data_IF_216606525204
#
_entry.id   IF_216606525204
#
_cell.length_a   1.000
_cell.length_b   1.000
_cell.length_c   1.000
_cell.angle_alpha   90.00
_cell.angle_beta   90.00
_cell.angle_gamma   90.00
#
_symmetry.space_group_name_H-M   'P 1'
#
loop_
_entity.id
_entity.type
_entity.pdbx_description
1 polymer ?
#
# COMPACT_ATOMS: atom_id res chain seq x y z
N UNK A 1 4.17 12.77 -17.62
CA UNK A 1 4.82 11.68 -16.73
C UNK A 1 4.59 12.40 -15.20
N UNK A 2 3.65 11.39 -14.54
CA UNK A 2 3.87 11.89 -13.53
C UNK A 2 5.08 11.21 -12.10
N UNK A 3 5.93 11.06 -12.80
CA UNK A 3 7.18 10.83 -11.57
C UNK A 3 7.42 11.52 -10.55
N UNK A 4 7.35 13.13 -11.12
CA UNK A 4 7.87 13.49 -9.58
C UNK A 4 6.59 13.96 -8.86
N UNK A 5 5.78 13.10 -9.14
CA UNK A 5 4.15 13.23 -7.76
C UNK A 5 4.27 11.51 -6.81
N UNK A 6 4.37 10.44 -7.85
CA UNK A 6 3.84 9.41 -7.46
C UNK A 6 5.65 8.44 -8.19
N UNK A 7 5.46 6.81 -7.48
CA UNK A 7 6.10 5.84 -7.90
C UNK A 7 7.07 5.48 -7.05
N UNK A 8 8.17 6.26 -6.86
CA UNK A 8 9.13 6.07 -5.63
C UNK A 8 8.72 6.40 -4.09
N UNK A 9 9.31 6.32 -3.14
CA UNK A 9 9.35 6.59 -2.03
C UNK A 9 10.75 7.74 -1.74
N UNK A 10 10.41 9.29 -2.06
CA UNK A 10 10.90 9.96 -1.99
C UNK A 10 10.42 11.26 -1.44
N UNK A 11 11.27 12.53 -0.87
CA UNK A 11 11.00 13.47 0.03
C UNK A 11 10.42 14.58 -1.33
N UNK A 12 9.05 15.12 -0.92
CA UNK A 12 8.56 16.20 -2.06
C UNK A 12 7.28 15.15 -2.83
N UNK A 13 7.74 13.78 -2.93
CA UNK A 13 6.46 13.10 -3.44
C UNK A 13 5.33 12.66 -2.28
N UNK A 14 3.70 12.64 -2.94
CA UNK A 14 2.67 12.10 -2.30
C UNK A 14 2.93 10.84 -1.50
N UNK A 15 3.05 10.85 -0.25
CA UNK A 15 3.07 9.89 0.78
C UNK A 15 2.15 8.76 0.67
N UNK A 16 2.17 7.59 -0.42
CA UNK A 16 1.15 6.98 -1.17
C UNK A 16 2.03 5.89 -0.48
N UNK A 17 2.37 4.79 0.03
CA UNK A 17 3.08 3.15 0.76
C UNK A 17 2.10 2.93 1.22
N UNK A 18 3.03 1.41 1.48
CA UNK A 18 2.29 0.63 2.53
C UNK A 18 3.47 -0.31 3.33
N UNK A 19 3.37 -0.19 4.65
CA UNK A 19 4.20 -0.96 5.78
C UNK A 19 3.56 -2.45 5.07
N UNK A 20 4.86 -3.41 5.75
CA UNK A 20 4.58 -4.83 4.94
C UNK A 20 4.94 -5.48 6.21
N UNK A 21 4.73 -6.69 6.68
CA UNK A 21 5.43 -7.15 7.34
C UNK A 21 5.99 -8.08 6.70
N UNK A 22 7.41 -8.81 6.89
CA UNK A 22 7.76 -9.21 5.86
C UNK A 22 8.83 -8.93 4.77
N UNK A 23 9.26 -9.44 3.70
CA UNK A 23 10.08 -9.50 2.80
C UNK A 23 9.75 -10.00 1.51
N UNK A 24 8.82 -9.11 0.39
CA UNK A 24 8.26 -9.44 -0.44
C UNK A 24 9.44 -9.64 -1.57
N UNK A 25 10.80 -9.09 -1.31
CA UNK A 25 11.72 -9.51 -2.36
C UNK A 25 12.17 -10.81 -2.40
N UNK A 26 12.26 -11.63 -0.99
CA UNK A 26 12.49 -12.67 -0.90
C UNK A 26 11.55 -13.95 -0.76
N UNK A 27 10.74 -13.35 -0.53
CA UNK A 27 9.11 -13.70 -0.61
C UNK A 27 7.83 -13.47 -1.08
N UNK A 28 7.59 -13.39 -2.04
CA UNK A 28 6.16 -12.56 -3.03
C UNK A 28 5.08 -12.66 -2.38
N UNK A 29 4.44 -13.61 -1.52
CA UNK A 29 3.77 -13.76 -1.06
C UNK A 29 3.47 -12.89 0.21
N UNK A 30 4.15 -12.75 0.84
CA UNK A 30 4.29 -11.58 2.23
C UNK A 30 3.75 -10.13 1.28
N UNK A 31 3.86 -9.79 -0.31
CA UNK A 31 3.42 -8.48 -0.33
C UNK A 31 2.09 -8.65 0.21
N UNK A 32 1.27 -9.88 0.12
CA UNK A 32 -0.36 -9.67 1.52
C UNK A 32 -0.15 -9.27 2.78
N UNK A 33 0.89 -9.13 3.51
CA UNK A 33 0.89 -9.19 5.11
C UNK A 33 1.33 -7.23 5.61
N UNK A 34 0.14 -6.62 4.76
CA UNK A 34 -0.11 -5.08 4.80
C UNK A 34 -0.76 -5.29 6.59
N UNK A 35 0.39 -4.07 7.26
CA UNK A 35 0.25 -3.73 8.62
C UNK A 35 -0.68 -2.53 8.01
N UNK A 36 0.01 -1.09 7.49
CA UNK A 36 -0.27 0.00 7.30
C UNK A 36 -0.27 0.49 5.78
N UNK A 37 -1.47 0.89 5.27
CA UNK A 37 -1.56 1.29 3.85
C UNK A 37 -1.65 3.27 4.39
N UNK A 38 -0.70 3.75 3.81
CA UNK A 38 -0.59 5.39 3.99
C UNK A 38 -0.94 5.98 2.40
N UNK A 39 -2.23 6.85 2.52
CA UNK A 39 -2.84 7.46 1.39
C UNK A 39 -3.26 8.59 1.69
N UNK A 40 -2.03 9.77 1.15
CA UNK A 40 -2.18 11.32 1.20
C UNK A 40 -1.91 11.46 2.49
N UNK A 41 -0.63 10.58 2.65
CA UNK A 41 0.42 10.86 4.39
C UNK A 41 -1.03 10.33 5.58
N UNK A 42 -2.69 10.43 4.76
CA UNK A 42 -2.86 9.34 6.21
C UNK A 42 -2.89 8.07 6.10
N UNK A 43 -2.65 7.80 7.65
CA UNK A 43 -2.42 6.35 8.22
C UNK A 43 -4.14 5.57 8.39
N UNK A 44 -3.94 4.29 7.57
CA UNK A 44 -4.99 3.49 7.78
C UNK A 44 -4.53 2.05 7.86
N UNK A 45 -5.27 1.61 9.00
CA UNK A 45 -5.22 -0.10 9.26
C UNK A 45 -5.26 -0.99 8.09
N UNK A 46 -4.37 -1.87 8.14
CA UNK A 46 -4.19 -2.69 6.73
C UNK A 46 -5.44 -3.80 7.11
N UNK A 47 -5.41 -4.49 7.81
CA UNK A 47 -6.19 -5.43 7.90
C UNK A 47 -7.98 -5.17 8.26
N UNK A 48 -8.59 -4.31 8.52
CA UNK A 48 -9.43 -3.41 8.43
C UNK A 48 -10.06 -3.44 7.04
N UNK A 49 -9.00 -2.82 6.03
CA UNK A 49 -9.12 -2.28 4.92
C UNK A 49 -9.35 -3.87 3.97
N UNK A 50 -8.77 -4.90 3.64
CA UNK A 50 -8.59 -6.11 3.56
C UNK A 50 -9.70 -6.68 3.90
N UNK A 51 -10.51 -5.97 5.08
CA UNK A 51 -12.35 -6.96 5.73
C UNK A 51 -12.66 -6.08 4.82
N UNK A 52 -12.79 -4.46 4.97
CA UNK A 52 -13.91 -4.33 4.34
C UNK A 52 -13.80 -4.01 2.37
N UNK A 53 -12.64 -4.87 1.93
CA UNK A 53 -13.34 -5.08 0.51
C UNK A 53 -13.14 -6.18 0.40
N UNK A 54 -13.04 -7.00 1.18
CA UNK A 54 -13.48 -8.68 0.92
C UNK A 54 -14.76 -9.00 -0.13
N UNK A 55 -14.43 -9.56 -0.82
CA UNK A 55 -15.42 -10.35 -2.28
C UNK A 55 -15.97 -8.66 -3.12
N UNK A 56 -15.12 -7.70 -2.88
CA UNK A 56 -14.71 -6.74 -4.30
C UNK A 56 -13.73 -6.71 -4.51
N UNK A 57 -13.25 -8.09 -5.39
CA UNK A 57 -12.23 -7.98 -6.34
C UNK A 57 -12.81 -7.89 -8.03
N UNK A 58 -12.12 -6.43 -8.24
CA UNK A 58 -12.76 -5.91 -9.68
C UNK A 58 -12.74 -4.70 -9.79
N UNK A 59 -12.31 -4.16 -10.86
CA UNK A 59 -12.31 -2.47 -11.37
C UNK A 59 -13.75 -2.47 -12.06
N UNK A 60 -14.77 -1.45 -11.28
CA UNK A 60 -15.83 -1.06 -12.36
C UNK A 60 -15.11 0.04 -13.25
#
# INVERSE_FOLDING_TARGET
GNDHELGSVEPGKIADLVLLAGDPVERPEEIRNVVWVFKDGIAYDGAALVEATRGIMGIR
#
